data_IF_411108949453
#
_entry.id   IF_411108949453
#
_cell.length_a   1.000
_cell.length_b   1.000
_cell.length_c   1.000
_cell.angle_alpha   90.00
_cell.angle_beta   90.00
_cell.angle_gamma   90.00
#
_symmetry.space_group_name_H-M   'P 1'
#
loop_
_entity.id
_entity.type
_entity.pdbx_description
1 polymer ?
#
# COMPACT_ATOMS: atom_id res chain seq x y z
N UNK A 1 -18.38 2.14 15.75
CA UNK A 1 -16.78 1.63 15.31
C UNK A 1 -16.25 2.21 14.02
N UNK A 2 -17.17 2.42 12.95
CA UNK A 2 -16.21 2.97 11.66
C UNK A 2 -16.00 4.39 12.09
N UNK A 3 -16.82 5.05 12.27
CA UNK A 3 -16.53 7.01 13.14
C UNK A 3 -15.15 6.85 13.48
N UNK A 4 -15.25 5.94 14.84
CA UNK A 4 -13.91 5.71 15.80
C UNK A 4 -12.07 5.49 14.51
N UNK A 5 -12.42 4.89 13.59
CA UNK A 5 -11.75 4.42 12.93
C UNK A 5 -11.69 5.44 11.95
N UNK A 6 -12.17 6.12 11.28
CA UNK A 6 -11.98 7.30 10.41
C UNK A 6 -11.44 7.89 11.60
N UNK A 7 -11.87 8.54 12.27
CA UNK A 7 -10.74 9.50 13.37
C UNK A 7 -9.62 9.59 13.61
N UNK A 8 -9.37 7.84 13.96
CA UNK A 8 -8.26 7.68 14.05
C UNK A 8 -7.09 7.54 12.79
N UNK A 9 -8.08 7.35 11.85
CA UNK A 9 -7.47 7.38 10.32
C UNK A 9 -6.46 8.81 10.20
N UNK A 10 -7.57 9.59 10.47
CA UNK A 10 -7.65 10.82 10.17
C UNK A 10 -6.40 11.57 11.40
N UNK A 11 -6.71 11.68 12.36
CA UNK A 11 -5.21 11.47 13.21
C UNK A 11 -4.03 11.39 13.10
N UNK A 12 -3.74 10.17 12.35
CA UNK A 12 -3.20 9.36 11.96
C UNK A 12 -1.96 9.91 10.89
N UNK A 13 -2.98 10.24 10.00
CA UNK A 13 -2.59 11.31 8.54
C UNK A 13 -2.04 12.52 8.96
N UNK A 14 -2.76 13.47 10.00
CA UNK A 14 -2.30 14.83 10.30
C UNK A 14 -0.66 14.05 11.34
N UNK A 15 -0.89 13.59 11.98
CA UNK A 15 0.25 13.05 12.71
C UNK A 15 1.96 12.56 11.77
N UNK A 16 1.76 12.33 10.32
CA UNK A 16 3.04 12.18 9.62
C UNK A 16 3.67 13.41 9.63
N UNK A 17 2.84 14.86 9.69
CA UNK A 17 3.88 16.05 9.16
C UNK A 17 4.60 16.27 10.61
N UNK A 18 5.83 16.40 10.61
CA UNK A 18 6.79 16.69 11.25
C UNK A 18 6.27 17.39 12.24
N UNK A 19 5.75 19.02 11.89
CA UNK A 19 5.81 20.07 11.91
C UNK A 19 4.57 20.40 13.31
N UNK A 20 3.52 19.43 12.97
CA UNK A 20 2.31 19.16 13.88
C UNK A 20 2.57 18.41 14.69
N UNK A 21 3.21 16.73 14.30
CA UNK A 21 3.56 15.82 15.33
C UNK A 21 4.68 16.21 16.36
N UNK A 22 6.10 17.42 16.05
CA UNK A 22 6.80 17.60 17.76
C UNK A 22 5.75 18.29 18.42
N UNK A 23 4.56 19.10 18.19
CA UNK A 23 3.85 19.77 19.11
C UNK A 23 2.47 19.10 19.78
N UNK A 24 2.04 18.06 18.86
CA UNK A 24 1.03 17.48 19.64
C UNK A 24 1.08 16.22 19.72
N UNK A 25 2.20 15.70 19.32
CA UNK A 25 2.47 14.03 19.88
C UNK A 25 1.89 13.32 21.35
N UNK A 26 1.69 14.00 22.03
CA UNK A 26 1.50 13.72 23.45
C UNK A 26 -0.39 13.18 23.15
N UNK A 27 -0.94 14.35 22.63
CA UNK A 27 -2.38 13.73 22.62
C UNK A 27 -2.63 12.86 21.68
N UNK A 28 -1.79 12.94 20.70
CA UNK A 28 -2.04 11.81 19.35
C UNK A 28 -1.88 10.43 20.28
N UNK A 29 -0.60 10.56 20.88
CA UNK A 29 -0.30 8.68 21.80
C UNK A 29 -1.74 8.85 22.41
N UNK A 30 -2.20 9.66 23.44
CA UNK A 30 -3.21 9.78 23.91
C UNK A 30 -4.07 9.42 23.64
N UNK A 31 -5.27 9.86 22.24
CA UNK A 31 -6.34 9.43 21.20
C UNK A 31 -5.97 8.18 21.00
N UNK A 32 -5.11 7.86 20.60
CA UNK A 32 -4.65 6.81 19.91
C UNK A 32 -4.57 5.66 20.84
N UNK A 33 -4.26 5.55 22.47
CA UNK A 33 -4.26 5.05 23.38
C UNK A 33 -5.43 4.62 23.76
N UNK A 34 -6.87 5.86 23.73
CA UNK A 34 -8.35 5.44 23.91
C UNK A 34 -8.88 4.93 22.90
N UNK A 35 -8.81 5.51 21.66
CA UNK A 35 -9.20 4.14 21.18
C UNK A 35 -9.21 2.72 20.73
N UNK A 36 -7.70 2.40 21.01
CA UNK A 36 -6.85 1.31 20.94
C UNK A 36 -7.59 0.26 22.28
N UNK A 37 -7.79 0.86 23.07
CA UNK A 37 -8.58 0.21 24.58
C UNK A 37 -9.66 0.11 24.08
N UNK A 38 -10.55 0.81 23.51
CA UNK A 38 -12.15 0.86 23.47
C UNK A 38 -12.31 -0.37 21.74
N UNK A 39 -11.16 -0.66 21.25
CA UNK A 39 -11.43 -1.92 20.59
C UNK A 39 -11.06 -3.15 21.20
N UNK A 40 -10.22 -3.05 22.48
CA UNK A 40 -9.75 -4.35 22.85
C UNK A 40 -10.87 -4.76 23.39
N UNK A 41 -12.07 -3.69 24.27
CA UNK A 41 -12.95 -4.00 24.79
C UNK A 41 -14.12 -4.41 23.83
N UNK A 42 -14.27 -3.82 22.90
CA UNK A 42 -15.41 -4.32 21.91
C UNK A 42 -14.66 -6.25 21.23
N UNK A 43 -13.78 -6.32 20.93
CA UNK A 43 -12.77 -7.45 20.89
C UNK A 43 -13.68 -8.67 21.69
N UNK A 44 -13.22 -8.38 22.94
CA UNK A 44 -13.61 -9.02 23.70
C UNK A 44 -15.01 -9.02 24.27
N UNK A 45 -15.92 -8.13 24.31
CA UNK A 45 -17.17 -8.29 24.02
C UNK A 45 -17.74 -9.25 23.14
N UNK A 46 -17.28 -9.47 21.78
CA UNK A 46 -17.27 -10.34 20.94
C UNK A 46 -16.97 -11.68 21.32
N UNK A 47 -15.92 -11.94 21.73
CA UNK A 47 -15.20 -12.95 22.02
C UNK A 47 -16.39 -13.76 23.02
N UNK A 48 -16.83 -12.79 23.92
CA UNK A 48 -17.59 -13.42 25.37
C UNK A 48 -18.84 -13.73 24.44
N UNK A 49 -19.53 -12.97 23.45
CA UNK A 49 -20.92 -13.19 22.88
C UNK A 49 -21.00 -14.07 22.20
N UNK A 50 -19.87 -14.69 21.63
CA UNK A 50 -20.14 -15.67 20.07
C UNK A 50 -20.13 -16.81 20.84
N UNK A 51 -20.31 -17.34 22.32
CA UNK A 51 -20.94 -18.64 22.68
C UNK A 51 -22.49 -18.67 22.22
N UNK A 52 -23.22 -17.53 22.26
CA UNK A 52 -24.69 -17.78 22.26
C UNK A 52 -24.75 -18.35 20.47
N UNK A 53 -23.92 -18.27 19.52
CA UNK A 53 -23.80 -18.84 17.89
C UNK A 53 -24.53 -20.21 18.22
N UNK A 54 -25.05 -20.97 17.64
CA UNK A 54 -25.49 -22.57 17.79
C UNK A 54 -24.13 -23.20 16.70
N UNK A 55 -23.18 -22.36 15.62
CA UNK A 55 -22.23 -22.79 15.67
C UNK A 55 -20.58 -22.97 16.19
N UNK A 56 -20.64 -22.16 17.29
CA UNK A 56 -19.81 -21.84 18.02
C UNK A 56 -20.08 -21.93 19.70
N UNK A 57 -20.82 -23.40 19.70
CA UNK A 57 -21.66 -23.10 21.45
C UNK A 57 -20.70 -23.83 22.67
N UNK A 58 -19.62 -24.31 21.81
CA UNK A 58 -18.81 -25.00 22.75
C UNK A 58 -18.41 -23.47 23.69
N UNK A 59 -18.45 -23.88 25.10
CA UNK A 59 -17.46 -22.85 25.50
C UNK A 59 -15.62 -22.48 25.59
N UNK A 60 -15.41 -22.92 24.96
CA UNK A 60 -13.73 -23.23 25.19
C UNK A 60 -13.70 -23.40 23.50
N UNK A 61 -14.22 -24.19 23.01
CA UNK A 61 -13.28 -25.13 21.57
C UNK A 61 -13.70 -24.04 20.60
N UNK A 62 -15.26 -23.32 21.02
CA UNK A 62 -16.33 -22.26 19.88
C UNK A 62 -15.51 -21.06 20.01
N UNK A 63 -15.00 -20.81 21.31
CA UNK A 63 -14.08 -19.09 20.99
C UNK A 63 -13.03 -19.54 20.43
N UNK A 64 -12.00 -20.37 20.12
CA UNK A 64 -10.72 -20.75 20.13
C UNK A 64 -11.35 -20.40 18.21
N UNK A 65 -12.14 -21.63 17.85
CA UNK A 65 -12.66 -21.46 16.41
C UNK A 65 -13.09 -20.10 15.81
N UNK A 66 -13.52 -19.15 17.35
CA UNK A 66 -13.68 -18.12 16.86
C UNK A 66 -12.47 -16.76 16.23
N UNK A 67 -11.16 -16.91 17.14
CA UNK A 67 -10.54 -16.46 17.17
C UNK A 67 -9.36 -16.73 15.94
N UNK A 68 -9.48 -18.10 15.38
CA UNK A 68 -8.76 -18.21 14.22
C UNK A 68 -9.93 -17.96 12.64
N UNK A 69 -11.08 -17.40 13.13
CA UNK A 69 -11.97 -16.75 11.69
C UNK A 69 -11.14 -15.30 11.51
N UNK A 70 -11.01 -15.27 10.00
CA UNK A 70 -10.28 -14.24 9.37
C UNK A 70 -10.78 -12.72 10.04
N UNK A 71 -12.03 -12.64 10.21
CA UNK A 71 -12.75 -11.50 10.83
C UNK A 71 -12.40 -10.78 12.21
N UNK A 72 -11.93 -12.03 13.25
CA UNK A 72 -11.13 -11.79 14.38
C UNK A 72 -9.88 -11.51 14.28
N UNK A 73 -8.82 -12.15 13.27
CA UNK A 73 -7.73 -12.53 13.12
C UNK A 73 -7.22 -10.99 12.94
N UNK A 74 -7.71 -10.38 12.20
CA UNK A 74 -7.72 -9.13 11.20
C UNK A 74 -8.18 -8.14 12.90
N UNK A 75 -9.25 -8.18 13.50
CA UNK A 75 -9.74 -7.38 14.55
C UNK A 75 -8.55 -7.07 15.67
N UNK A 76 -8.00 -8.66 15.86
CA UNK A 76 -6.84 -8.71 17.00
C UNK A 76 -5.58 -8.17 16.48
N UNK A 77 -5.45 -8.50 14.94
CA UNK A 77 -3.71 -7.38 14.13
C UNK A 77 -4.06 -6.06 14.46
N UNK A 78 -5.73 -5.57 14.35
CA UNK A 78 -5.92 -4.14 14.33
C UNK A 78 -5.59 -3.45 15.48
N UNK A 79 -5.65 -4.06 16.91
CA UNK A 79 -5.74 -3.49 18.68
C UNK A 79 -4.37 -3.88 18.66
N UNK A 80 -4.04 -5.14 18.79
CA UNK A 80 -2.35 -5.25 18.87
C UNK A 80 -1.31 -4.10 19.14
N UNK A 81 -1.16 -2.95 17.91
CA UNK A 81 -0.01 -2.58 17.34
C UNK A 81 0.39 -1.44 18.52
N UNK A 82 -0.58 -0.70 19.24
CA UNK A 82 -0.04 0.21 20.27
C UNK A 82 0.20 -0.47 21.54
N UNK A 83 -0.50 -1.51 22.16
CA UNK A 83 -0.13 -2.76 23.05
C UNK A 83 1.51 -3.25 23.09
N UNK A 84 1.62 -3.37 21.50
CA UNK A 84 3.31 -4.34 21.17
C UNK A 84 4.07 -2.78 21.20
N UNK A 85 3.77 -1.49 21.17
CA UNK A 85 4.63 -0.61 21.20
C UNK A 85 4.93 0.28 22.98
N UNK A 86 4.03 -0.24 23.59
CA UNK A 86 3.98 -0.03 25.01
C UNK A 86 5.66 -0.84 25.21
N UNK A 87 4.77 -1.94 24.85
CA UNK A 87 5.73 -3.20 25.75
C UNK A 87 7.16 -3.25 25.12
N UNK A 88 7.46 -2.80 23.67
CA UNK A 88 8.58 -2.95 22.68
C UNK A 88 9.34 -1.06 22.73
N UNK A 89 8.96 -0.39 23.46
CA UNK A 89 9.38 0.86 23.74
C UNK A 89 10.78 1.11 24.57
N UNK A 90 11.39 -0.29 24.96
CA UNK A 90 12.32 -0.24 25.30
C UNK A 90 13.31 -0.81 24.18
N UNK A 91 14.41 0.16 23.20
CA UNK A 91 15.27 -0.34 22.79
C UNK A 91 15.66 -1.02 21.57
N UNK A 92 14.78 -1.40 20.84
CA UNK A 92 14.75 -2.09 19.45
C UNK A 92 14.13 -1.10 18.00
N UNK A 93 15.27 -1.25 16.82
CA UNK A 93 14.31 -1.14 16.16
C UNK A 93 13.60 -0.88 14.64
N UNK A 94 12.41 -2.22 16.04
CA UNK A 94 11.02 -2.78 15.65
C UNK A 94 10.22 -1.91 15.43
N UNK A 95 10.13 -0.24 15.61
CA UNK A 95 9.48 0.88 15.76
C UNK A 95 8.85 0.77 14.48
N UNK A 96 10.23 0.36 13.05
CA UNK A 96 9.71 1.10 12.06
C UNK A 96 8.08 -0.33 11.24
N UNK A 97 8.44 -1.35 11.13
CA UNK A 97 7.25 -2.37 11.13
C UNK A 97 6.09 -2.11 12.04
N UNK A 98 6.57 -1.75 13.12
CA UNK A 98 5.09 -1.48 14.52
C UNK A 98 4.16 -0.12 13.96
N UNK A 99 4.87 0.72 13.18
CA UNK A 99 4.27 1.82 11.96
C UNK A 99 3.32 1.31 10.81
N UNK A 100 3.66 0.55 10.49
CA UNK A 100 2.83 -0.37 9.26
C UNK A 100 2.03 -1.05 9.87
N UNK A 101 1.76 -1.63 10.74
CA UNK A 101 0.79 -2.56 11.57
C UNK A 101 -0.86 -1.71 11.96
N UNK A 102 0.09 0.12 12.26
CA UNK A 102 -1.16 1.02 12.38
C UNK A 102 -2.66 1.26 11.23
N UNK A 103 -1.55 1.04 9.72
CA UNK A 103 -2.92 0.81 9.01
C UNK A 103 -3.63 -0.31 8.68
N UNK A 104 -3.45 -1.65 9.42
CA UNK A 104 -4.24 -2.73 9.48
C UNK A 104 -5.57 -2.33 10.12
N UNK A 105 -5.75 -1.41 10.92
CA UNK A 105 -7.19 -0.84 11.53
C UNK A 105 -7.87 -0.40 10.45
N UNK A 106 -7.74 0.16 9.15
CA UNK A 106 -8.17 0.04 8.30
C UNK A 106 -9.43 -0.90 8.09
N UNK A 107 -8.25 -1.94 7.93
CA UNK A 107 -9.05 -3.63 7.71
C UNK A 107 -10.09 -4.00 8.58
N UNK A 108 -10.30 -3.22 10.12
CA UNK A 108 -11.40 -3.91 10.40
C UNK A 108 -12.79 -2.74 10.38
N UNK A 109 -12.66 -1.86 9.76
CA UNK A 109 -14.07 -1.45 8.55
C UNK A 109 -14.86 -2.68 8.31
N UNK A 110 -15.68 -2.84 8.54
CA UNK A 110 -16.80 -3.63 8.39
C UNK A 110 -17.39 -3.66 6.98
N UNK A 111 -17.29 -2.64 6.31
CA UNK A 111 -17.59 -2.22 4.70
C UNK A 111 -16.15 -2.50 4.04
N UNK A 112 -14.62 -2.44 4.34
CA UNK A 112 -14.09 -2.74 3.58
C UNK A 112 -13.72 -4.38 3.84
N UNK A 113 -14.20 -5.13 4.82
CA UNK A 113 -14.31 -6.31 5.06
C UNK A 113 -15.24 -7.03 3.89
N UNK A 114 -16.62 -6.46 3.87
CA UNK A 114 -17.74 -6.69 2.85
C UNK A 114 -17.52 -6.67 1.31
N UNK A 115 -16.76 -5.43 1.24
CA UNK A 115 -15.96 -5.29 0.02
C UNK A 115 -14.87 -6.22 -0.48
N UNK A 116 -13.78 -6.79 0.47
CA UNK A 116 -12.87 -7.44 0.12
C UNK A 116 -13.63 -9.14 -0.25
N UNK A 117 -14.51 -9.44 0.63
CA UNK A 117 -15.00 -10.76 0.67
C UNK A 117 -15.51 -10.84 -0.93
N UNK A 118 -16.38 -9.80 -1.37
CA UNK A 118 -16.77 -9.55 -2.37
C UNK A 118 -16.04 -10.00 -3.59
N UNK A 119 -14.90 -8.72 -3.57
CA UNK A 119 -13.45 -8.78 -4.80
C UNK A 119 -13.21 -9.85 -4.58
N UNK A 120 -12.96 -10.53 -3.57
CA UNK A 120 -12.18 -12.19 -3.57
C UNK A 120 -13.46 -13.46 -4.57
N UNK A 121 -14.77 -13.02 -4.07
CA UNK A 121 -15.21 -14.66 -4.49
C UNK A 121 -15.47 -13.81 -6.37
N UNK A 122 -15.28 -12.64 -6.73
CA UNK A 122 -15.02 -12.67 -8.34
C UNK A 122 -13.77 -12.88 -8.85
N UNK A 123 -12.76 -12.85 -7.92
CA UNK A 123 -11.20 -13.48 -8.47
C UNK A 123 -11.46 -14.72 -8.13
N UNK A 124 -11.95 -15.41 -7.29
CA UNK A 124 -12.01 -17.06 -7.19
C UNK A 124 -12.54 -17.78 -8.19
N UNK A 125 -14.19 -16.77 -8.95
CA UNK A 125 -15.21 -17.32 -9.55
C UNK A 125 -14.10 -17.04 -11.03
N UNK A 126 -13.38 -16.08 -11.29
CA UNK A 126 -13.29 -15.70 -12.51
C UNK A 126 -11.32 -16.34 -12.68
N UNK A 127 -11.34 -17.28 -11.66
CA UNK A 127 -9.47 -17.64 -11.72
C UNK A 127 -8.98 -17.94 -12.78
N UNK A 128 -9.71 -18.78 -13.83
CA UNK A 128 -9.04 -19.19 -15.01
C UNK A 128 -9.11 -18.53 -16.13
N UNK A 129 -9.85 -17.84 -16.29
CA UNK A 129 -9.53 -16.36 -17.22
C UNK A 129 -8.52 -15.85 -16.64
N UNK A 130 -8.16 -15.05 -15.43
CA UNK A 130 -7.62 -14.30 -15.17
C UNK A 130 -6.60 -14.79 -15.08
N UNK A 131 -5.87 -15.97 -14.77
CA UNK A 131 -4.64 -16.84 -15.06
C UNK A 131 -3.88 -16.61 -16.83
N UNK A 132 -4.91 -16.91 -17.38
CA UNK A 132 -4.91 -16.93 -18.70
C UNK A 132 -4.37 -15.53 -19.50
N UNK A 133 -5.24 -14.64 -18.62
CA UNK A 133 -4.89 -13.10 -19.07
C UNK A 133 -3.45 -12.69 -18.07
N UNK A 134 -3.14 -13.41 -17.35
CA UNK A 134 -1.80 -12.82 -16.62
C UNK A 134 -0.69 -13.69 -17.38
N UNK A 135 -0.65 -14.92 -17.80
CA UNK A 135 0.39 -15.56 -18.84
C UNK A 135 0.67 -14.95 -19.70
N UNK A 136 -0.21 -14.20 -20.38
CA UNK A 136 -0.47 -13.58 -21.89
C UNK A 136 0.28 -11.74 -21.90
N UNK A 137 -0.23 -11.31 -20.08
CA UNK A 137 0.56 -10.52 -20.03
C UNK A 137 2.17 -10.78 -19.33
N UNK A 138 2.56 -11.65 -19.44
CA UNK A 138 3.64 -12.23 -18.82
C UNK A 138 4.73 -12.37 -20.35
N UNK A 139 4.03 -13.08 -21.19
CA UNK A 139 4.79 -13.47 -22.74
C UNK A 139 4.98 -11.87 -23.13
N UNK A 140 3.94 -11.37 -23.03
CA UNK A 140 4.11 -9.85 -23.54
C UNK A 140 5.32 -8.79 -23.26
N UNK A 141 5.14 -8.94 -21.87
CA UNK A 141 6.20 -7.95 -21.01
C UNK A 141 7.65 -8.73 -21.42
N UNK A 142 7.77 -10.17 -21.34
CA UNK A 142 9.32 -10.67 -22.19
C UNK A 142 9.73 -10.46 -23.42
N UNK A 143 8.25 -10.26 -24.40
CA UNK A 143 8.62 -10.13 -25.72
C UNK A 143 9.15 -8.44 -25.71
N UNK A 144 8.34 -7.67 -25.48
CA UNK A 144 8.29 -6.35 -25.26
C UNK A 144 10.11 -5.96 -24.48
N UNK A 145 10.96 -6.70 -23.49
CA UNK A 145 11.67 -6.84 -22.44
C UNK A 145 13.13 -7.11 -23.79
N UNK A 146 12.50 -7.92 -24.18
CA UNK A 146 13.67 -8.78 -25.58
C UNK A 146 14.40 -7.49 -26.77
N UNK A 147 12.71 -6.74 -26.84
CA UNK A 147 13.00 -6.42 -28.23
C UNK A 147 14.01 -4.69 -27.18
N UNK A 148 13.62 -4.45 -26.39
CA UNK A 148 13.98 -3.28 -25.94
C UNK A 148 15.31 -3.37 -25.54
N UNK A 149 16.28 -4.26 -25.00
CA UNK A 149 17.46 -4.59 -24.53
C UNK A 149 18.09 -5.13 -25.87
N UNK A 150 17.49 -5.49 -27.24
CA UNK A 150 17.81 -5.29 -28.48
C UNK A 150 18.47 -3.77 -29.61
N UNK A 151 16.72 -3.27 -28.81
CA UNK A 151 16.85 -1.44 -29.45
C UNK A 151 17.68 -0.77 -28.52
N UNK A 152 18.64 -1.10 -27.58
CA UNK A 152 19.46 -0.15 -27.03
C UNK A 152 19.57 1.14 -27.75
N UNK A 153 19.67 2.26 -27.20
CA UNK A 153 20.31 3.46 -27.65
C UNK A 153 21.82 3.58 -27.48
N UNK A 154 22.25 3.97 -28.47
CA UNK A 154 24.06 4.00 -28.47
C UNK A 154 24.61 5.05 -27.53
N UNK A 155 23.72 5.82 -26.97
CA UNK A 155 24.37 6.71 -26.38
C UNK A 155 24.40 5.93 -24.48
N UNK A 156 25.48 5.60 -24.14
CA UNK A 156 26.00 4.98 -22.72
C UNK A 156 25.84 5.66 -21.69
N UNK A 157 24.89 5.33 -20.94
CA UNK A 157 24.04 6.07 -19.67
C UNK A 157 23.46 5.53 -18.50
N UNK A 158 22.27 4.29 -19.47
CA UNK A 158 20.94 4.17 -18.98
C UNK A 158 21.25 2.73 -18.19
N UNK A 159 21.37 2.18 -17.52
CA UNK A 159 21.61 1.20 -16.59
C UNK A 159 20.16 0.38 -16.40
N UNK A 160 18.91 0.90 -17.39
CA UNK A 160 17.67 0.12 -17.63
C UNK A 160 18.16 -1.07 -18.85
N UNK A 161 18.56 -0.70 -19.80
CA UNK A 161 18.90 -1.38 -20.69
C UNK A 161 20.58 -2.19 -20.84
N UNK A 162 20.95 -2.38 -19.53
CA UNK A 162 22.59 -3.32 -19.31
C UNK A 162 22.14 -5.14 -19.16
N UNK A 163 20.82 -5.39 -18.78
CA UNK A 163 20.36 -6.44 -19.10
C UNK A 163 19.03 -6.87 -19.24
N UNK A 164 18.65 -8.14 -19.48
CA UNK A 164 17.29 -8.18 -20.05
C UNK A 164 16.03 -8.59 -18.82
N UNK A 165 16.49 -8.95 -17.32
CA UNK A 165 15.49 -8.52 -16.49
C UNK A 165 15.74 -7.14 -15.89
N UNK A 166 16.94 -6.01 -16.53
CA UNK A 166 16.52 -4.57 -15.96
C UNK A 166 15.36 -4.15 -16.84
N UNK A 167 15.22 -4.43 -18.32
CA UNK A 167 14.29 -4.22 -19.31
C UNK A 167 12.91 -4.48 -19.03
N UNK A 168 12.72 -5.73 -17.59
CA UNK A 168 11.47 -6.15 -17.74
C UNK A 168 10.26 -5.11 -16.72
N UNK A 169 11.12 -4.31 -16.02
CA UNK A 169 10.95 -2.83 -15.33
C UNK A 169 10.12 -1.79 -16.06
N UNK A 170 11.41 -1.64 -17.07
CA UNK A 170 10.73 -0.69 -18.34
C UNK A 170 9.50 -1.02 -18.97
N UNK A 171 10.09 -2.41 -19.48
CA UNK A 171 8.87 -3.37 -20.15
C UNK A 171 7.27 -3.20 -19.42
N UNK A 172 6.96 -3.34 -18.24
CA UNK A 172 5.95 -3.20 -17.52
C UNK A 172 5.38 -1.82 -17.46
N UNK A 173 6.37 -0.94 -17.56
CA UNK A 173 5.87 0.40 -17.26
C UNK A 173 5.32 1.01 -18.68
N UNK A 174 6.03 0.51 -20.11
CA UNK A 174 5.44 0.98 -20.73
C UNK A 174 4.10 -0.12 -21.29
N UNK A 175 3.84 -1.18 -20.83
CA UNK A 175 2.78 -1.89 -21.46
C UNK A 175 1.54 -1.22 -20.65
N UNK A 176 1.98 -0.85 -19.45
CA UNK A 176 0.56 -0.25 -18.49
C UNK A 176 0.54 1.06 -18.52
N UNK A 177 1.20 2.11 -19.46
CA UNK A 177 1.01 3.19 -19.84
C UNK A 177 1.13 4.64 -18.66
N UNK A 178 2.48 3.81 -18.01
CA UNK A 178 2.98 4.80 -16.67
C UNK A 178 4.34 4.81 -16.85
N UNK A 179 4.92 4.20 -17.78
CA UNK A 179 6.23 5.14 -18.28
C UNK A 179 6.91 4.86 -19.90
N UNK A 180 8.02 5.78 -20.17
CA UNK A 180 8.49 5.74 -21.41
C UNK A 180 9.85 5.94 -20.94
N UNK A 181 10.69 6.04 -21.73
CA UNK A 181 12.47 6.11 -21.41
C UNK A 181 12.64 6.98 -21.17
N UNK A 182 13.80 6.71 -20.27
CA UNK A 182 14.14 8.76 -19.68
C UNK A 182 14.94 8.68 -20.34
N UNK A 183 15.48 9.94 -21.46
CA UNK A 183 16.61 9.87 -22.25
C UNK A 183 15.78 10.47 -23.36
N UNK A 184 16.72 11.30 -24.89
CA UNK A 184 16.29 11.98 -25.62
C UNK A 184 16.11 10.94 -26.64
N UNK A 185 14.90 10.61 -26.97
CA UNK A 185 14.69 9.57 -27.96
C UNK A 185 15.10 9.97 -29.34
N UNK A 186 15.46 8.58 -29.97
CA UNK A 186 15.93 9.16 -31.41
C UNK A 186 14.64 9.76 -32.08
N UNK A 187 14.83 10.29 -33.36
CA UNK A 187 13.85 11.38 -34.10
C UNK A 187 12.24 10.76 -34.13
N UNK A 188 12.59 9.57 -34.76
CA UNK A 188 11.97 8.52 -35.47
C UNK A 188 10.20 7.68 -34.01
N UNK A 189 10.98 7.97 -32.58
CA UNK A 189 10.18 7.68 -31.65
C UNK A 189 9.78 8.71 -30.68
N UNK A 190 10.17 9.96 -31.08
CA UNK A 190 9.55 11.47 -30.78
C UNK A 190 8.27 11.54 -30.93
N UNK A 191 7.15 10.39 -30.14
CA UNK A 191 5.48 10.88 -30.41
C UNK A 191 5.46 12.45 -29.45
N UNK A 192 4.63 13.27 -30.01
CA UNK A 192 4.35 14.21 -29.99
C UNK A 192 4.16 14.72 -28.38
N UNK A 193 4.95 14.68 -27.31
CA UNK A 193 4.71 15.55 -25.80
C UNK A 193 5.30 16.47 -26.04
N UNK A 194 3.99 17.45 -25.05
CA UNK A 194 4.14 18.72 -25.18
C UNK A 194 5.36 19.13 -24.53
N UNK A 195 6.54 19.97 -25.56
CA UNK A 195 7.58 20.06 -24.79
C UNK A 195 7.58 20.47 -23.69
N UNK A 196 8.19 19.91 -22.56
CA UNK A 196 8.47 20.73 -21.11
C UNK A 196 8.86 22.15 -21.40
N UNK A 197 9.71 22.48 -22.24
CA UNK A 197 10.61 23.76 -22.22
C UNK A 197 9.98 24.72 -22.17
N UNK A 198 9.09 25.08 -22.47
CA UNK A 198 8.38 26.50 -21.64
C UNK A 198 8.98 27.40 -20.32
N UNK A 199 8.40 26.22 -19.54
CA UNK A 199 8.52 26.27 -17.83
C UNK A 199 10.16 26.84 -17.67
N UNK A 200 11.10 25.91 -17.84
CA UNK A 200 12.50 26.24 -17.59
C UNK A 200 12.97 26.82 -18.36
N UNK A 201 12.70 27.46 -19.54
CA UNK A 201 12.87 28.67 -20.37
C UNK A 201 12.45 29.90 -19.89
N UNK A 202 10.89 30.15 -19.32
CA UNK A 202 10.47 30.99 -17.95
C UNK A 202 11.25 31.05 -16.90
N UNK A 203 11.37 29.86 -16.36
CA UNK A 203 12.41 30.18 -15.10
C UNK A 203 13.92 30.47 -15.06
N UNK A 204 14.38 30.33 -16.06
CA UNK A 204 15.80 30.94 -16.37
C UNK A 204 15.79 32.32 -16.86
N UNK A 205 15.02 32.51 -17.52
CA UNK A 205 14.77 34.20 -17.57
C UNK A 205 14.05 34.88 -16.78
N UNK A 206 13.34 34.55 -15.74
CA UNK A 206 13.14 35.08 -13.96
C UNK A 206 14.63 35.34 -13.66
N UNK A 207 15.63 34.44 -13.65
CA UNK A 207 17.05 34.34 -12.94
C UNK A 207 18.06 34.81 -13.94
N UNK A 208 17.54 35.80 -14.78
CA UNK A 208 18.26 36.88 -15.56
C UNK A 208 19.74 35.86 -16.27
N UNK A 209 19.37 34.79 -15.99
CA UNK A 209 20.63 33.56 -16.73
C UNK A 209 20.32 33.48 -18.74
N UNK A 210 21.31 34.59 -19.22
CA UNK A 210 20.79 34.25 -20.77
C UNK A 210 21.35 32.56 -20.65
N UNK A 211 20.26 32.34 -22.22
CA UNK A 211 21.11 30.72 -22.51
C UNK A 211 22.02 30.85 -23.72
N UNK A 212 23.17 31.61 -23.36
CA UNK A 212 23.85 31.47 -24.44
C UNK A 212 25.77 30.23 -23.54
#
# INVERSE_FOLDING_TARGET
>A
MSALILLNMFVFVISTDDSINDQYSGLFYIVEGVTSVLFLIDYVCRVIVITEHKHFSDPVWGRINYLLTPIAVVDAISTFPFFLEIIFSTNLPLTTPLRLFRLTRILKTETVSDAISSAWRVIVFNKDILVVALILCLILTLITSTLLYYFQPKHKGHQEFESIPATIFLSVLMLTGQGGPDGDLPWYTKVSQPSEKPQLILWNLSRGKSPF
#
